data_IF_894481167786
#
_entry.id   IF_894481167786
#
_cell.length_a   1.000
_cell.length_b   1.000
_cell.length_c   1.000
_cell.angle_alpha   90.00
_cell.angle_beta   90.00
_cell.angle_gamma   90.00
#
_symmetry.space_group_name_H-M   'P 1'
#
loop_
_entity.id
_entity.type
_entity.pdbx_description
1 polymer ?
#
# COMPACT_ATOMS: atom_id res chain seq x y z
N UNK A 1 -8.98 -2.62 12.73
CA UNK A 1 -10.43 -2.53 12.76
C UNK A 1 -10.64 -2.32 14.36
N UNK A 2 -10.33 -3.24 15.59
CA UNK A 2 -10.78 -3.25 16.73
C UNK A 2 -10.58 -1.75 17.29
N UNK A 3 -9.49 -1.18 17.14
CA UNK A 3 -9.05 0.36 17.74
C UNK A 3 -10.58 1.25 17.79
N UNK A 4 -10.62 0.80 16.03
CA UNK A 4 -11.38 1.87 15.95
C UNK A 4 -13.55 1.61 16.28
N UNK A 5 -13.24 0.45 16.35
CA UNK A 5 -14.63 -0.17 17.10
C UNK A 5 -15.06 0.66 18.30
N UNK A 6 -13.45 0.38 19.21
CA UNK A 6 -13.66 0.77 20.70
C UNK A 6 -13.65 2.40 20.77
N UNK A 7 -13.52 3.06 19.87
CA UNK A 7 -13.49 4.58 19.61
C UNK A 7 -14.68 5.59 19.05
N UNK A 8 -15.57 4.82 18.98
CA UNK A 8 -16.88 4.99 17.99
C UNK A 8 -17.49 5.73 18.78
N UNK A 9 -17.66 5.65 20.45
CA UNK A 9 -18.72 7.10 20.87
C UNK A 9 -17.69 8.29 21.25
N UNK A 10 -16.33 8.27 20.88
CA UNK A 10 -15.44 9.31 20.93
C UNK A 10 -15.90 10.83 19.61
N UNK A 11 -16.13 12.22 19.85
CA UNK A 11 -16.51 12.61 18.67
C UNK A 11 -15.21 12.45 17.59
N UNK A 12 -15.79 12.16 16.35
CA UNK A 12 -14.68 12.58 15.52
C UNK A 12 -14.02 13.52 14.79
N UNK A 13 -14.21 14.93 15.50
CA UNK A 13 -13.71 16.29 15.90
C UNK A 13 -12.58 16.17 16.75
N UNK A 14 -12.64 15.40 17.76
CA UNK A 14 -11.38 15.16 18.28
C UNK A 14 -10.48 13.82 18.10
N UNK A 15 -10.96 12.85 18.08
CA UNK A 15 -10.23 11.38 17.68
C UNK A 15 -9.20 11.62 16.55
N UNK A 16 -9.78 12.07 15.41
CA UNK A 16 -9.15 12.53 14.06
C UNK A 16 -7.54 13.38 14.89
N UNK A 17 -7.75 15.08 15.11
CA UNK A 17 -6.29 15.46 15.07
C UNK A 17 -5.83 14.98 16.02
N UNK A 18 -6.08 14.34 16.99
CA UNK A 18 -5.11 13.72 18.32
C UNK A 18 -4.73 12.22 17.87
N UNK A 19 -5.11 11.73 16.74
CA UNK A 19 -4.70 10.20 16.18
C UNK A 19 -3.61 10.93 15.05
N UNK A 20 -4.10 11.85 14.66
CA UNK A 20 -2.38 12.66 13.88
C UNK A 20 -1.28 12.75 14.95
N UNK A 21 -1.66 14.04 15.95
CA UNK A 21 -0.95 13.82 16.84
C UNK A 21 0.02 13.10 17.47
N UNK A 22 -0.40 12.16 17.92
CA UNK A 22 -0.31 10.43 18.55
C UNK A 22 1.14 10.11 17.46
N UNK A 23 0.49 10.17 16.13
CA UNK A 23 1.33 9.75 14.89
C UNK A 23 2.72 10.03 14.47
N UNK A 24 2.34 11.53 14.69
CA UNK A 24 3.69 12.71 14.29
C UNK A 24 4.58 12.36 15.52
N UNK A 25 4.14 12.22 17.09
CA UNK A 25 4.99 11.91 17.92
C UNK A 25 5.40 10.53 18.18
N UNK A 26 4.93 9.60 17.54
CA UNK A 26 5.51 8.05 17.51
C UNK A 26 7.01 7.91 16.81
N UNK A 27 6.92 9.24 15.87
CA UNK A 27 8.10 9.17 14.97
C UNK A 27 9.28 9.38 15.42
N UNK A 28 9.68 10.13 16.83
CA UNK A 28 10.51 10.10 17.94
C UNK A 28 10.89 8.93 18.49
N UNK A 29 9.70 8.06 18.84
CA UNK A 29 10.33 7.15 19.64
C UNK A 29 11.17 6.13 18.75
N UNK A 30 12.50 5.61 19.11
CA UNK A 30 13.22 4.80 18.23
C UNK A 30 12.78 3.32 18.71
N UNK A 31 12.15 2.91 20.12
CA UNK A 31 11.62 1.74 20.82
C UNK A 31 10.50 1.30 20.05
N UNK A 32 9.79 1.95 18.88
CA UNK A 32 8.70 1.35 18.46
C UNK A 32 9.15 0.67 16.87
N UNK A 33 10.73 0.58 16.42
CA UNK A 33 10.44 0.31 15.51
C UNK A 33 10.38 -0.39 14.81
N UNK A 34 10.80 -1.43 15.27
CA UNK A 34 10.33 -2.99 14.72
C UNK A 34 9.68 -4.02 15.56
N UNK A 35 9.79 -3.96 16.65
CA UNK A 35 8.75 -4.40 17.65
C UNK A 35 7.65 -4.72 17.07
N UNK A 36 6.75 -5.59 16.98
CA UNK A 36 5.07 -6.19 16.69
C UNK A 36 4.87 -5.20 15.23
N UNK A 37 5.46 -4.54 14.58
CA UNK A 37 5.11 -3.13 13.64
C UNK A 37 3.63 -2.49 13.97
N UNK A 38 4.18 -2.38 15.42
CA UNK A 38 2.79 -1.33 16.00
C UNK A 38 3.23 -0.03 15.48
N UNK A 39 4.32 0.81 15.09
CA UNK A 39 4.69 1.87 14.74
C UNK A 39 3.76 2.09 13.44
N UNK A 40 3.99 0.74 12.23
CA UNK A 40 2.64 1.33 11.07
C UNK A 40 1.05 1.39 11.57
N UNK A 41 0.64 0.28 12.34
CA UNK A 41 -0.57 0.63 13.05
C UNK A 41 -0.88 2.35 13.33
N UNK A 42 0.00 2.96 14.32
CA UNK A 42 -0.48 3.87 14.58
C UNK A 42 -0.42 5.19 13.98
N UNK A 43 0.84 5.29 13.06
CA UNK A 43 1.13 6.24 11.68
C UNK A 43 0.03 6.14 10.70
N UNK A 44 -0.69 4.95 10.71
CA UNK A 44 -1.37 4.93 9.49
C UNK A 44 -3.08 4.82 10.15
N UNK A 45 -3.11 4.81 11.28
CA UNK A 45 -4.61 5.02 11.74
C UNK A 45 -5.03 6.23 11.32
N UNK A 46 -4.51 7.28 11.46
CA UNK A 46 -5.67 8.69 10.77
C UNK A 46 -6.27 8.44 9.25
N UNK A 47 -5.41 7.35 9.01
CA UNK A 47 -6.43 7.19 7.71
C UNK A 47 -7.53 6.39 7.97
N UNK A 48 -6.59 5.05 8.12
CA UNK A 48 -8.08 4.04 8.73
C UNK A 48 -9.39 5.31 9.09
N UNK A 49 -9.21 5.78 9.80
CA UNK A 49 -10.35 6.39 10.63
C UNK A 49 -11.05 7.79 9.98
N UNK A 50 -9.99 8.18 8.87
CA UNK A 50 -10.72 8.95 8.17
C UNK A 50 -11.69 8.57 7.09
N UNK A 51 -10.99 6.87 6.50
CA UNK A 51 -12.09 6.65 5.74
C UNK A 51 -13.17 6.23 6.59
N UNK A 52 -13.13 5.86 7.80
CA UNK A 52 -14.33 5.59 8.82
C UNK A 52 -15.66 6.49 8.57
N UNK A 53 -14.88 7.95 8.67
CA UNK A 53 -15.82 9.04 8.82
C UNK A 53 -16.33 9.32 7.78
N UNK A 54 -16.31 8.65 6.14
CA UNK A 54 -16.46 9.48 4.97
C UNK A 54 -17.48 8.47 4.85
N UNK A 55 -19.10 9.33 4.23
CA UNK A 55 -19.78 8.61 3.43
C UNK A 55 -19.59 8.60 1.91
N UNK A 56 -20.15 7.57 2.00
CA UNK A 56 -19.32 7.13 0.03
C UNK A 56 -19.95 7.49 -0.59
N UNK A 57 -21.55 7.66 -0.62
CA UNK A 57 -21.93 8.44 -1.66
C UNK A 57 -21.41 9.91 -2.00
N UNK A 58 -21.11 10.85 -0.59
CA UNK A 58 -20.55 12.08 -1.09
C UNK A 58 -19.19 11.57 -1.44
N UNK A 59 -18.76 10.76 -1.19
CA UNK A 59 -16.91 10.80 -1.53
C UNK A 59 -17.54 10.47 -3.24
N UNK A 60 -18.10 9.21 -3.61
CA UNK A 60 -18.15 9.25 -4.60
C UNK A 60 -18.97 10.11 -5.63
N UNK A 61 -19.76 11.05 -5.14
CA UNK A 61 -19.89 12.02 -6.01
C UNK A 61 -18.74 13.16 -6.32
N UNK A 62 -17.82 13.63 -4.97
CA UNK A 62 -16.69 14.48 -5.23
C UNK A 62 -15.77 13.69 -6.58
N UNK A 63 -15.04 12.05 -6.22
CA UNK A 63 -14.42 11.67 -7.04
C UNK A 63 -15.03 11.87 -8.51
N UNK A 64 -16.14 11.38 -8.83
CA UNK A 64 -16.44 11.00 -10.04
C UNK A 64 -16.25 12.53 -10.72
N UNK A 65 -16.12 13.97 -10.30
CA UNK A 65 -15.79 15.34 -10.86
C UNK A 65 -14.71 15.57 -11.96
N UNK A 66 -14.84 15.55 -13.10
CA UNK A 66 -13.70 15.58 -14.49
C UNK A 66 -12.56 16.50 -13.58
N UNK A 67 -12.62 17.91 -12.92
CA UNK A 67 -11.73 18.73 -11.79
C UNK A 67 -11.27 17.63 -11.52
N UNK A 68 -11.17 16.81 -10.48
CA UNK A 68 -10.43 15.51 -9.64
C UNK A 68 -9.91 14.41 -10.44
N UNK A 69 -10.40 14.37 -11.17
CA UNK A 69 -9.77 13.61 -12.17
C UNK A 69 -8.58 13.57 -13.18
N UNK A 70 -8.64 15.42 -13.37
CA UNK A 70 -7.36 16.16 -14.18
C UNK A 70 -6.40 16.45 -13.13
N UNK A 71 -7.03 17.10 -12.25
CA UNK A 71 -5.86 17.17 -11.15
C UNK A 71 -4.88 15.91 -10.91
N UNK A 72 -5.41 14.58 -10.57
CA UNK A 72 -5.13 13.36 -10.04
C UNK A 72 -4.14 12.70 -11.72
N UNK A 73 -4.54 13.06 -12.83
CA UNK A 73 -3.41 12.67 -13.91
C UNK A 73 -2.48 13.78 -14.11
N UNK A 74 -2.90 15.23 -13.17
CA UNK A 74 -1.41 15.95 -13.64
C UNK A 74 -0.78 15.33 -12.15
N UNK A 75 -1.02 15.04 -10.98
CA UNK A 75 -0.35 14.78 -9.41
C UNK A 75 0.24 13.55 -10.20
N UNK A 76 -0.10 12.74 -10.92
CA UNK A 76 0.48 11.20 -11.25
C UNK A 76 1.87 11.36 -12.36
N UNK A 77 1.53 12.33 -13.39
CA UNK A 77 2.34 12.69 -13.82
C UNK A 77 3.62 13.58 -13.73
N UNK A 78 3.55 14.97 -12.97
CA UNK A 78 5.07 15.55 -12.31
C UNK A 78 5.30 14.12 -11.07
N UNK A 79 4.18 13.14 -10.24
CA UNK A 79 5.13 12.88 -9.56
C UNK A 79 6.15 11.61 -10.21
N UNK A 80 5.46 11.09 -11.16
CA UNK A 80 6.18 10.07 -12.20
C UNK A 80 7.58 11.01 -12.62
N UNK A 81 7.79 12.22 -13.04
CA UNK A 81 8.49 12.90 -13.69
C UNK A 81 9.78 13.40 -12.56
N UNK A 82 9.30 14.01 -11.03
CA UNK A 82 9.94 13.94 -10.02
C UNK A 82 10.63 12.76 -9.62
N UNK A 83 9.96 11.55 -9.50
CA UNK A 83 10.96 10.42 -9.75
C UNK A 83 11.43 10.05 -10.13
N UNK A 84 11.49 10.15 -11.63
CA UNK A 84 12.54 9.82 -12.21
C UNK A 84 13.74 10.85 -12.50
N UNK A 85 13.81 12.23 -12.55
CA UNK A 85 14.47 13.16 -12.37
C UNK A 85 15.53 13.22 -11.06
N UNK A 86 14.92 12.67 -9.80
CA UNK A 86 15.56 12.92 -8.36
C UNK A 86 15.32 11.87 -7.46
N UNK A 87 15.81 10.42 -8.79
CA UNK A 87 15.66 9.42 -7.93
C UNK A 87 16.38 9.54 -6.40
N UNK A 88 18.02 9.75 -6.57
CA UNK A 88 18.55 9.71 -5.55
C UNK A 88 18.07 10.28 -4.11
N UNK A 89 17.48 11.28 -4.57
CA UNK A 89 16.77 12.27 -3.21
C UNK A 89 15.13 11.05 -2.79
N UNK A 90 14.72 10.67 -3.99
CA UNK A 90 13.10 10.07 -3.29
C UNK A 90 13.29 8.93 -2.90
N UNK A 91 14.91 8.36 -2.92
CA UNK A 91 14.92 7.23 -2.60
C UNK A 91 15.43 6.70 -0.98
N UNK A 92 15.82 8.38 -0.43
CA UNK A 92 16.06 8.42 0.90
C UNK A 92 14.83 8.24 1.79
N UNK A 93 13.88 9.06 0.87
CA UNK A 93 12.30 9.08 1.21
C UNK A 93 11.18 7.81 1.83
N UNK A 94 12.06 6.77 0.75
CA UNK A 94 11.73 5.47 0.63
C UNK A 94 10.86 5.19 2.25
N UNK A 95 12.17 5.44 2.91
CA UNK A 95 11.97 4.90 4.24
C UNK A 95 11.35 5.32 5.14
N UNK A 96 10.96 6.65 4.79
CA UNK A 96 10.38 7.68 5.68
C UNK A 96 8.70 7.03 5.31
N UNK A 97 8.09 7.03 3.85
CA UNK A 97 7.12 6.78 3.19
C UNK A 97 6.42 4.88 4.34
N UNK A 98 7.80 4.39 3.96
CA UNK A 98 7.81 3.11 4.59
C UNK A 98 7.33 2.83 6.13
N UNK A 99 7.05 4.22 6.59
CA UNK A 99 7.66 4.33 8.35
C UNK A 99 8.09 3.43 9.21
N UNK A 100 8.99 2.74 8.59
CA UNK A 100 9.65 1.98 9.69
C UNK A 100 10.51 2.38 10.24
N UNK A 101 11.38 3.76 10.34
CA UNK A 101 12.31 3.77 10.69
C UNK A 101 12.07 5.57 11.60
N UNK A 102 13.04 5.32 13.10
CA UNK A 102 12.39 6.87 13.37
C UNK A 102 12.96 8.38 12.67
N UNK A 103 12.78 9.32 13.14
CA UNK A 103 12.97 10.68 13.11
C UNK A 103 14.37 10.51 13.17
N UNK A 104 15.16 10.09 13.87
CA UNK A 104 16.47 10.56 14.34
C UNK A 104 17.64 9.39 13.00
N UNK A 105 17.02 8.23 13.09
CA UNK A 105 17.31 6.76 12.37
C UNK A 105 16.83 7.32 11.00
N UNK A 106 16.29 8.27 10.31
CA UNK A 106 16.34 8.65 8.80
C UNK A 106 17.59 9.84 9.03
N UNK A 107 17.95 10.44 9.95
CA UNK A 107 18.48 11.64 9.61
C UNK A 107 18.06 13.00 9.73
N UNK A 108 16.55 12.76 10.22
CA UNK A 108 16.04 14.38 10.01
C UNK A 108 14.99 14.31 11.52
N UNK A 109 15.85 15.05 12.77
CA UNK A 109 15.37 14.81 13.71
C UNK A 109 14.22 15.83 14.21
N UNK A 110 14.48 16.76 13.49
CA UNK A 110 13.98 18.25 13.81
C UNK A 110 12.97 18.43 12.85
N UNK A 111 13.54 17.93 11.19
CA UNK A 111 12.11 18.32 10.43
C UNK A 111 11.34 17.13 10.46
N UNK A 112 11.46 16.11 10.76
CA UNK A 112 10.80 14.87 10.54
C UNK A 112 9.40 14.90 10.82
N UNK A 113 8.77 15.81 11.77
CA UNK A 113 7.10 16.00 12.28
C UNK A 113 7.13 16.54 10.84
N UNK A 114 7.43 17.38 9.97
CA UNK A 114 7.54 18.35 8.63
C UNK A 114 6.84 17.63 7.47
N UNK A 115 8.06 16.68 7.57
CA UNK A 115 8.42 15.46 6.68
C UNK A 115 6.94 14.53 6.57
N UNK A 116 6.70 14.22 7.69
CA UNK A 116 5.81 13.24 7.98
C UNK A 116 4.49 13.97 7.80
N UNK A 117 4.35 15.29 8.06
CA UNK A 117 2.62 15.79 7.32
C UNK A 117 2.89 16.27 5.90
N UNK A 118 4.00 15.90 5.51
CA UNK A 118 4.00 16.50 3.75
C UNK A 118 3.59 14.88 3.05
N UNK A 119 4.07 13.85 4.31
CA UNK A 119 3.92 12.37 3.82
C UNK A 119 2.24 12.08 3.44
N UNK A 120 1.89 12.56 4.73
CA UNK A 120 0.18 12.05 4.71
C UNK A 120 -0.74 13.19 3.93
N UNK A 121 0.12 14.79 2.91
CA UNK A 121 -0.57 15.57 2.44
C UNK A 121 -0.61 14.58 0.82
N UNK A 122 0.92 14.35 0.42
CA UNK A 122 1.00 13.60 -0.74
C UNK A 122 0.33 11.94 -0.30
N UNK A 123 0.20 11.06 0.70
CA UNK A 123 -0.35 9.75 0.21
C UNK A 123 -2.02 9.97 0.28
N UNK A 124 -2.44 11.22 1.05
CA UNK A 124 -4.18 11.35 0.47
C UNK A 124 -4.29 11.83 -0.53
N UNK A 125 -3.41 12.61 -1.31
CA UNK A 125 -3.76 12.99 -2.68
C UNK A 125 -4.05 11.84 -3.73
N UNK A 126 -2.63 10.82 -3.27
CA UNK A 126 -2.62 9.65 -4.09
C UNK A 126 -3.78 8.76 -3.90
N UNK A 127 -4.38 8.49 -2.48
CA UNK A 127 -5.47 7.64 -2.44
C UNK A 127 -6.80 8.31 -3.17
N UNK A 128 -7.05 9.63 -3.02
CA UNK A 128 -8.09 9.96 -3.78
C UNK A 128 -7.79 9.91 -5.30
N UNK A 129 -6.69 10.40 -6.07
CA UNK A 129 -6.33 10.24 -7.00
C UNK A 129 -6.27 8.75 -8.03
N UNK A 130 -5.73 7.65 -6.54
CA UNK A 130 -6.13 6.60 -7.50
C UNK A 130 -7.53 6.14 -7.81
N UNK A 131 -8.82 6.60 -6.38
CA UNK A 131 -10.29 6.60 -6.53
C UNK A 131 -10.78 6.91 -7.77
N UNK A 132 -10.29 8.22 -8.12
CA UNK A 132 -10.52 9.19 -9.52
C UNK A 132 -10.35 8.09 -10.76
N UNK A 133 -9.24 7.31 -10.84
CA UNK A 133 -8.68 7.29 -11.88
C UNK A 133 -9.13 6.14 -12.18
N UNK A 134 -9.84 5.06 -11.00
CA UNK A 134 -9.97 4.10 -11.21
C UNK A 134 -11.38 3.30 -12.45
N UNK A 135 -11.38 2.67 -13.19
CA UNK A 135 -12.57 2.53 -13.69
C UNK A 135 -13.37 1.62 -13.12
N UNK A 136 -14.66 2.28 -12.99
CA UNK A 136 -15.70 1.40 -12.60
C UNK A 136 -16.27 0.37 -13.57
N UNK A 137 -15.73 0.18 -14.78
CA UNK A 137 -16.13 -0.66 -15.88
C UNK A 137 -16.09 -2.20 -15.32
N UNK A 138 -16.89 -3.10 -14.93
CA UNK A 138 -16.73 -4.41 -14.70
C UNK A 138 -15.67 -4.69 -16.23
N UNK A 139 -14.39 -5.10 -16.20
CA UNK A 139 -13.51 -5.37 -16.85
C UNK A 139 -13.76 -6.79 -16.51
N UNK A 140 -13.96 -7.99 -17.00
CA UNK A 140 -14.07 -9.10 -16.59
C UNK A 140 -12.96 -9.99 -16.27
N UNK A 141 -11.78 -9.88 -17.12
CA UNK A 141 -10.47 -9.90 -17.00
C UNK A 141 -9.82 -9.46 -15.57
N UNK A 142 -9.79 -8.30 -15.51
CA UNK A 142 -9.27 -7.38 -14.22
C UNK A 142 -9.82 -7.78 -13.11
N UNK A 143 -11.31 -8.07 -13.20
CA UNK A 143 -12.29 -8.14 -12.03
C UNK A 143 -11.86 -9.55 -11.86
N UNK A 144 -11.85 -10.78 -12.07
CA UNK A 144 -11.75 -12.12 -12.16
C UNK A 144 -9.86 -12.00 -11.61
N UNK A 145 -9.00 -11.45 -12.40
CA UNK A 145 -7.64 -11.04 -11.39
C UNK A 145 -7.45 -10.60 -10.35
N UNK A 146 -8.12 -9.77 -10.07
CA UNK A 146 -8.14 -9.07 -9.24
C UNK A 146 -8.76 -9.59 -7.63
N UNK A 147 -9.78 -10.72 -7.99
CA UNK A 147 -10.36 -11.69 -6.86
C UNK A 147 -9.36 -12.84 -6.42
N UNK A 148 -8.25 -13.08 -7.17
CA UNK A 148 -6.98 -13.93 -6.83
C UNK A 148 -5.65 -13.16 -6.47
N UNK A 149 -5.92 -11.84 -5.39
CA UNK A 149 -4.57 -11.17 -5.20
C UNK A 149 -3.52 -11.90 -3.96
N UNK A 150 -4.80 -12.63 -3.52
CA UNK A 150 -3.83 -13.80 -1.91
C UNK A 150 -2.96 -14.70 -2.90
N UNK A 151 -3.20 -15.66 -3.79
CA UNK A 151 -2.42 -16.57 -4.81
C UNK A 151 -1.61 -15.75 -5.26
N UNK A 152 -1.85 -14.65 -6.14
CA UNK A 152 -0.70 -14.38 -6.87
C UNK A 152 0.49 -13.33 -5.58
N UNK A 153 -0.13 -12.71 -4.52
CA UNK A 153 0.72 -12.35 -3.30
C UNK A 153 1.64 -13.17 -3.32
N UNK A 154 1.60 -14.76 -2.63
CA UNK A 154 2.08 -15.62 -2.07
C UNK A 154 3.19 -16.34 -3.07
N UNK A 155 2.64 -16.34 -4.37
CA UNK A 155 3.48 -17.19 -5.36
C UNK A 155 4.67 -16.37 -5.72
N UNK A 156 3.79 -14.77 -6.34
CA UNK A 156 4.97 -14.05 -6.93
C UNK A 156 6.18 -14.12 -6.36
N UNK A 157 6.06 -14.26 -4.68
CA UNK A 157 7.06 -13.74 -3.84
C UNK A 157 8.17 -15.12 -3.98
N UNK A 158 7.70 -16.68 -4.70
CA UNK A 158 8.74 -17.76 -4.78
C UNK A 158 9.65 -16.93 -5.84
N UNK A 159 8.81 -16.56 -7.36
CA UNK A 159 9.39 -16.10 -8.53
C UNK A 159 10.55 -14.97 -7.83
N UNK A 160 10.17 -14.17 -7.08
CA UNK A 160 11.30 -13.04 -6.47
C UNK A 160 12.15 -13.57 -6.43
N UNK A 161 12.56 -14.20 -5.66
CA UNK A 161 14.03 -15.36 -5.02
C UNK A 161 14.10 -16.10 -5.90
N UNK A 162 13.58 -16.62 -6.80
CA UNK A 162 14.21 -17.28 -7.90
C UNK A 162 15.25 -16.57 -8.65
N UNK A 163 14.67 -15.36 -8.97
CA UNK A 163 15.31 -14.52 -9.83
C UNK A 163 16.50 -13.55 -9.07
N UNK A 164 16.29 -13.41 -7.91
CA UNK A 164 17.50 -13.50 -7.27
C UNK A 164 18.60 -14.10 -7.19
N UNK A 165 18.30 -15.16 -6.80
CA UNK A 165 18.93 -16.81 -6.69
C UNK A 165 19.87 -16.93 -7.98
N UNK A 166 18.97 -16.94 -8.73
CA UNK A 166 19.52 -16.75 -10.59
C UNK A 166 20.38 -15.90 -11.26
N UNK A 167 20.64 -14.62 -10.23
CA UNK A 167 21.21 -13.32 -10.38
C UNK A 167 20.95 -12.90 -11.86
N UNK A 168 19.67 -12.94 -12.07
CA UNK A 168 19.22 -12.65 -13.29
C UNK A 168 19.04 -10.82 -13.30
N UNK A 169 19.32 -10.25 -12.03
CA UNK A 169 18.69 -8.91 -11.89
C UNK A 169 20.07 -7.99 -12.30
N UNK A 170 21.11 -8.60 -11.71
CA UNK A 170 22.71 -8.34 -11.82
C UNK A 170 23.08 -8.28 -13.40
N UNK A 171 22.39 -9.93 -13.67
CA UNK A 171 22.97 -9.89 -15.40
C UNK A 171 22.43 -9.01 -16.36
N UNK A 172 20.82 -8.54 -15.80
CA UNK A 172 20.40 -7.83 -16.75
C UNK A 172 20.42 -6.24 -16.75
N UNK A 173 20.45 -6.01 -15.26
CA UNK A 173 20.84 -4.75 -15.24
C UNK A 173 22.48 -4.26 -15.32
N UNK A 174 23.25 -4.40 -15.12
CA UNK A 174 24.63 -4.41 -15.36
C UNK A 174 25.23 -4.41 -16.65
N UNK A 175 24.59 -5.40 -17.56
CA UNK A 175 24.84 -5.28 -18.89
C UNK A 175 24.06 -4.63 -19.83
N UNK A 176 22.92 -3.94 -19.41
CA UNK A 176 22.09 -3.90 -20.43
C UNK A 176 21.25 -2.20 -19.82
N UNK A 177 21.34 -1.68 -18.64
CA UNK A 177 21.39 -0.48 -17.73
C UNK A 177 19.88 -0.67 -17.43
N UNK A 178 19.42 0.31 -18.24
CA UNK A 178 17.76 0.91 -18.53
C UNK A 178 16.49 -0.09 -19.18
N UNK A 179 17.68 -1.19 -20.34
CA UNK A 179 17.21 -1.95 -20.95
C UNK A 179 16.36 -3.22 -19.60
N UNK A 180 17.43 -3.52 -19.32
CA UNK A 180 17.29 -4.80 -18.13
C UNK A 180 16.33 -4.29 -17.70
N UNK A 181 15.89 -3.13 -16.65
CA UNK A 181 15.31 -2.58 -16.08
C UNK A 181 13.58 -3.21 -16.61
N UNK A 182 13.95 -2.70 -18.11
CA UNK A 182 12.29 -2.90 -18.59
C UNK A 182 12.22 -4.00 -18.64
N UNK A 183 13.11 -4.93 -19.35
CA UNK A 183 12.76 -6.41 -19.30
C UNK A 183 12.50 -7.11 -18.10
N UNK A 184 13.25 -6.48 -16.76
CA UNK A 184 12.38 -7.64 -15.94
C UNK A 184 11.05 -6.59 -15.57
N UNK A 185 10.58 -5.64 -15.45
CA UNK A 185 9.13 -5.26 -15.25
C UNK A 185 8.36 -5.82 -16.10
N UNK A 186 8.85 -6.02 -17.28
CA UNK A 186 7.83 -6.76 -18.35
C UNK A 186 7.93 -8.37 -17.72
N UNK A 187 9.12 -9.15 -17.54
CA UNK A 187 8.86 -10.59 -16.49
C UNK A 187 8.05 -10.22 -15.42
N UNK A 188 8.37 -9.35 -14.40
CA UNK A 188 7.11 -9.41 -13.57
C UNK A 188 5.83 -9.42 -13.54
N UNK A 189 5.49 -8.54 -14.93
CA UNK A 189 4.16 -8.38 -15.09
C UNK A 189 3.78 -9.68 -15.68
N UNK A 190 4.09 -10.14 -16.98
CA UNK A 190 3.63 -11.85 -17.11
C UNK A 190 3.80 -12.72 -16.27
N UNK A 191 4.49 -12.71 -15.13
CA UNK A 191 4.29 -13.77 -13.93
C UNK A 191 3.54 -13.02 -13.17
N UNK A 192 2.85 -11.83 -12.84
CA UNK A 192 1.48 -11.46 -12.10
C UNK A 192 0.33 -11.73 -13.07
N UNK A 193 0.66 -12.10 -14.66
CA UNK A 193 -0.65 -12.34 -15.16
C UNK A 193 -0.66 -13.64 -15.52
N UNK A 194 0.47 -14.43 -15.71
CA UNK A 194 0.04 -15.78 -15.12
C UNK A 194 0.15 -16.60 -14.26
N UNK A 195 0.34 -15.93 -12.96
CA UNK A 195 -0.07 -16.99 -11.64
C UNK A 195 -1.55 -16.11 -11.69
N UNK A 196 -2.40 -15.41 -12.06
CA UNK A 196 -3.35 -14.75 -12.15
C UNK A 196 -5.01 -15.60 -12.46
N UNK A 197 -3.90 -16.72 -13.30
CA UNK A 197 -4.81 -17.96 -13.75
C UNK A 197 -5.42 -18.78 -12.76
N UNK A 198 -6.64 -19.26 -13.12
CA UNK A 198 -7.31 -20.20 -11.91
C UNK A 198 -6.72 -21.68 -11.65
N UNK A 199 -5.49 -21.97 -12.12
CA UNK A 199 -5.10 -23.27 -12.14
C UNK A 199 -4.09 -22.96 -10.48
N UNK A 200 -3.82 -21.51 -10.44
CA UNK A 200 -3.24 -21.13 -9.20
C UNK A 200 -3.99 -21.27 -7.85
N UNK A 201 -5.02 -20.76 -8.43
CA UNK A 201 -5.91 -20.59 -6.61
C UNK A 201 -6.81 -22.03 -6.33
N UNK A 202 -6.14 -23.44 -7.17
CA UNK A 202 -6.89 -24.18 -6.95
C UNK A 202 -6.41 -24.89 -5.13
N UNK A 203 -5.06 -24.91 -4.81
CA UNK A 203 -4.39 -25.31 -3.72
C UNK A 203 -4.59 -24.33 -2.14
N UNK A 204 -5.16 -23.18 -2.55
CA UNK A 204 -5.38 -22.19 -1.70
C UNK A 204 -7.03 -22.26 -1.22
N UNK A 205 -8.00 -22.65 -2.64
CA UNK A 205 -9.31 -22.93 -1.96
C UNK A 205 -9.44 -24.50 -1.72
N UNK A 206 -8.67 -25.06 -1.49
CA UNK A 206 -8.63 -26.70 -0.64
C UNK A 206 -8.35 -26.25 0.72
N UNK A 207 -7.36 -25.27 0.64
CA UNK A 207 -6.67 -25.12 2.16
C UNK A 207 -7.77 -24.86 3.04
N UNK A 208 -8.47 -23.82 2.16
CA UNK A 208 -10.09 -22.69 3.00
C UNK A 208 -10.93 -23.78 3.20
N UNK A 209 -11.02 -24.67 2.35
CA UNK A 209 -12.36 -25.71 2.69
C UNK A 209 -11.53 -26.23 4.12
N UNK A 210 -10.45 -27.23 4.06
CA UNK A 210 -10.25 -27.56 5.41
C UNK A 210 -10.25 -26.99 6.55
N UNK A 211 -9.52 -25.56 6.58
CA UNK A 211 -9.55 -24.85 7.59
C UNK A 211 -11.58 -24.67 7.99
N UNK A 212 -11.77 -24.19 6.73
CA UNK A 212 -13.91 -24.27 7.16
C UNK A 212 -14.53 -25.17 8.02
N UNK A 213 -13.85 -26.46 7.04
CA UNK A 213 -14.24 -27.61 8.15
C UNK A 213 -13.83 -27.89 9.32
N UNK A 214 -12.73 -27.54 9.54
CA UNK A 214 -12.17 -27.62 10.92
C UNK A 214 -12.87 -26.54 12.03
N UNK A 215 -13.00 -25.14 11.50
CA UNK A 215 -13.16 -24.39 12.61
C UNK A 215 -15.04 -24.67 12.67
N UNK A 216 -16.31 -24.85 11.77
CA UNK A 216 -16.88 -25.42 11.71
C UNK A 216 -17.07 -26.48 13.28
N UNK A 217 -16.29 -27.67 13.06
CA UNK A 217 -16.23 -28.94 14.07
C UNK A 217 -15.76 -28.18 15.31
N UNK A 218 -15.20 -27.02 15.74
CA UNK A 218 -14.93 -26.38 16.61
C UNK A 218 -16.12 -25.22 17.23
N UNK A 219 -16.95 -25.85 16.53
CA UNK A 219 -17.88 -24.60 17.12
C UNK A 219 -17.66 -22.66 17.30
N UNK A 220 -16.74 -22.56 16.39
CA UNK A 220 -15.77 -20.78 16.03
C UNK A 220 -16.82 -20.06 15.00
N UNK A 221 -16.99 -20.87 13.93
CA UNK A 221 -17.64 -20.78 12.76
C UNK A 221 -19.35 -21.32 12.38
N UNK A 222 -20.26 -20.70 12.59
CA UNK A 222 -21.74 -21.14 12.16
C UNK A 222 -21.65 -21.34 10.88
#
# INVERSE_FOLDING_TARGET
MFSVYLIRRISSKIVFPLSIIIALAAGYFNIIGDFLCVSKFIVFFPFFYAGYCFNPIKAEKFIKTKKVKIISICFFITFAVISILFTDKVFVLRNFFASRLSYSACGFPLTGVLLRTLQYIISAVMIVGWCALISKKHLVFFTNAGSRTFPVYYLHYFFALLIIDLNLGELLVDKMSVFGIVILAVIGFLVTCALSFPLFDYPFIFIKSIITKICKKIGIVK
#
